data_IF_650556135990
#
_entry.id   IF_650556135990
#
_cell.length_a   1.000
_cell.length_b   1.000
_cell.length_c   1.000
_cell.angle_alpha   90.00
_cell.angle_beta   90.00
_cell.angle_gamma   90.00
#
_symmetry.space_group_name_H-M   'P 1'
#
loop_
_entity.id
_entity.type
_entity.pdbx_description
1 polymer ?
#
# COMPACT_ATOMS: atom_id res chain seq x y z
N UNK A 1 -16.88 -9.07 20.60
CA UNK A 1 -16.01 -9.89 20.80
C UNK A 1 -15.92 -10.76 19.39
N UNK A 2 -17.01 -11.19 18.65
CA UNK A 2 -17.26 -12.41 17.23
C UNK A 2 -16.46 -11.73 16.39
N UNK A 3 -17.02 -10.55 16.04
CA UNK A 3 -17.04 -9.57 14.59
C UNK A 3 -15.67 -9.54 13.82
N UNK A 4 -14.50 -8.47 15.17
CA UNK A 4 -13.27 -8.35 14.93
C UNK A 4 -12.63 -9.64 14.22
N UNK A 5 -12.63 -10.84 15.07
CA UNK A 5 -11.77 -12.29 14.91
C UNK A 5 -12.53 -12.82 13.10
N UNK A 6 -13.86 -12.32 12.55
CA UNK A 6 -14.03 -12.68 11.59
C UNK A 6 -13.36 -12.18 10.22
N UNK A 7 -13.55 -10.89 10.87
CA UNK A 7 -13.17 -10.34 9.75
C UNK A 7 -11.50 -10.19 9.67
N UNK A 8 -10.73 -10.59 10.46
CA UNK A 8 -9.09 -10.96 10.79
C UNK A 8 -8.78 -12.03 10.01
N UNK A 9 -9.84 -12.78 10.34
CA UNK A 9 -9.86 -14.55 9.69
C UNK A 9 -9.99 -14.10 7.95
N UNK A 10 -11.27 -13.88 7.61
CA UNK A 10 -11.59 -13.64 6.43
C UNK A 10 -10.27 -12.04 5.41
N UNK A 11 -9.89 -11.93 6.05
CA UNK A 11 -8.64 -10.58 5.75
C UNK A 11 -7.32 -11.57 5.51
N UNK A 12 -6.94 -12.06 6.21
CA UNK A 12 -6.17 -13.72 6.23
C UNK A 12 -6.37 -14.12 5.04
N UNK A 13 -7.24 -14.72 4.86
CA UNK A 13 -7.51 -15.41 3.73
C UNK A 13 -7.49 -14.60 2.79
N UNK A 14 -7.98 -13.87 2.23
CA UNK A 14 -7.94 -12.81 1.52
C UNK A 14 -6.25 -12.28 1.21
N UNK A 15 -5.70 -12.30 2.08
CA UNK A 15 -4.07 -11.77 1.96
C UNK A 15 -3.18 -13.03 1.39
N UNK A 16 -3.29 -14.35 1.63
CA UNK A 16 -3.34 -15.43 1.76
C UNK A 16 -3.54 -15.71 -0.01
N UNK A 17 -4.85 -15.45 -0.56
CA UNK A 17 -4.98 -16.08 -1.39
C UNK A 17 -4.71 -14.88 -2.53
N UNK A 18 -4.40 -13.19 -2.45
CA UNK A 18 -3.61 -12.44 -3.12
C UNK A 18 -2.06 -12.90 -3.33
N UNK A 19 -1.56 -13.10 -2.45
CA UNK A 19 0.08 -13.25 -2.68
C UNK A 19 0.02 -14.24 -3.74
N UNK A 20 -0.90 -16.14 -3.56
CA UNK A 20 -0.93 -16.55 -4.67
C UNK A 20 -0.96 -16.47 -5.94
N UNK A 21 -2.09 -15.12 -6.60
CA UNK A 21 -2.48 -14.43 -7.28
C UNK A 21 -0.95 -14.03 -8.07
N UNK A 22 -0.86 -13.23 -6.66
CA UNK A 22 0.54 -11.97 -7.15
C UNK A 22 2.06 -12.62 -7.84
N UNK A 23 2.12 -14.01 -7.06
CA UNK A 23 3.67 -14.57 -7.53
C UNK A 23 3.16 -14.73 -9.21
N UNK A 24 2.29 -15.66 -9.65
CA UNK A 24 1.73 -15.50 -10.84
C UNK A 24 1.34 -14.54 -12.12
N UNK A 25 0.84 -13.18 -11.20
CA UNK A 25 0.96 -11.87 -11.79
C UNK A 25 2.37 -11.61 -12.43
N UNK A 26 3.32 -11.31 -10.90
CA UNK A 26 4.28 -10.89 -11.60
C UNK A 26 5.29 -11.66 -12.68
N UNK A 27 5.33 -13.20 -12.59
CA UNK A 27 5.87 -13.67 -13.40
C UNK A 27 5.24 -13.54 -15.10
N UNK A 28 3.79 -13.26 -15.46
CA UNK A 28 3.20 -13.06 -16.50
C UNK A 28 3.61 -11.84 -17.06
N UNK A 29 3.64 -10.79 -16.30
CA UNK A 29 4.08 -9.56 -16.93
C UNK A 29 5.72 -9.26 -16.75
N UNK A 30 6.48 -9.95 -16.71
CA UNK A 30 7.70 -11.00 -17.14
C UNK A 30 8.06 -10.93 -18.32
N UNK A 31 7.01 -11.84 -18.76
CA UNK A 31 7.03 -12.10 -20.22
C UNK A 31 6.51 -11.77 -21.70
N UNK A 32 5.50 -10.40 -20.94
CA UNK A 32 4.99 -9.85 -21.72
C UNK A 32 5.81 -8.96 -22.03
N UNK A 33 5.89 -8.57 -23.93
CA UNK A 33 6.75 -7.81 -24.54
C UNK A 33 5.94 -6.51 -25.12
N UNK A 34 4.52 -6.59 -25.28
CA UNK A 34 3.92 -5.74 -26.37
C UNK A 34 3.21 -4.69 -24.80
N UNK A 35 3.01 -3.65 -25.16
CA UNK A 35 2.83 -2.36 -24.48
C UNK A 35 0.99 -2.59 -24.33
N UNK A 36 -0.36 -2.94 -25.11
CA UNK A 36 -1.04 -3.38 -24.94
C UNK A 36 -1.54 -4.27 -23.70
N UNK A 37 -0.76 -5.39 -24.37
CA UNK A 37 -0.78 -6.35 -23.02
C UNK A 37 -0.64 -5.88 -21.11
N UNK A 38 0.77 -4.97 -21.45
CA UNK A 38 1.02 -4.46 -20.13
C UNK A 38 0.37 -3.24 -19.79
N UNK A 39 0.01 -2.11 -20.47
CA UNK A 39 -1.36 -1.65 -19.93
C UNK A 39 -2.37 -2.24 -19.23
N UNK A 40 -2.75 -3.36 -19.99
CA UNK A 40 -4.60 -4.04 -19.47
C UNK A 40 -4.07 -4.53 -18.06
N UNK A 41 -2.50 -5.07 -18.04
CA UNK A 41 -2.44 -5.65 -16.67
C UNK A 41 -2.31 -4.74 -15.64
N UNK A 42 -2.00 -3.37 -16.05
CA UNK A 42 -1.92 -2.41 -14.94
C UNK A 42 -3.46 -1.75 -14.35
N UNK A 43 -4.14 -2.14 -15.54
CA UNK A 43 -5.62 -1.90 -15.00
C UNK A 43 -6.27 -3.05 -14.36
N UNK A 44 -5.86 -4.26 -14.23
CA UNK A 44 -6.58 -5.46 -14.28
C UNK A 44 -5.71 -5.32 -12.73
N UNK A 45 -4.62 -4.84 -12.59
CA UNK A 45 -3.86 -5.08 -10.61
C UNK A 45 -4.30 -3.84 -10.14
N UNK A 46 -4.95 -2.33 -10.61
CA UNK A 46 -5.78 -1.47 -9.99
C UNK A 46 -7.29 -1.94 -9.42
N UNK A 47 -7.74 -2.61 -10.48
CA UNK A 47 -9.19 -3.14 -9.91
C UNK A 47 -8.67 -4.09 -8.93
N UNK A 48 -8.01 -5.26 -8.80
CA UNK A 48 -7.35 -5.95 -8.16
C UNK A 48 -7.45 -5.41 -6.45
N UNK A 49 -6.19 -4.54 -6.67
CA UNK A 49 -6.17 -3.47 -5.45
C UNK A 49 -7.12 -3.13 -4.49
N UNK A 50 -8.25 -2.50 -5.41
CA UNK A 50 -9.58 -1.92 -5.19
C UNK A 50 -10.34 -3.06 -4.92
N UNK A 51 -10.86 -4.35 -4.84
CA UNK A 51 -11.37 -5.23 -4.96
C UNK A 51 -10.88 -6.06 -3.89
N UNK A 52 -9.70 -6.14 -3.54
CA UNK A 52 -8.51 -7.16 -2.99
C UNK A 52 -8.25 -6.70 -1.26
N UNK A 53 -8.49 -5.09 -1.34
CA UNK A 53 -8.02 -4.34 -0.22
C UNK A 53 -8.72 -3.42 -0.11
N UNK A 54 -9.00 -2.31 -0.77
CA UNK A 54 -9.99 -0.74 -0.18
C UNK A 54 -11.06 -1.51 -0.01
N UNK A 55 -11.65 -2.20 -0.78
CA UNK A 55 -13.43 -2.55 -0.97
C UNK A 55 -13.51 -3.35 0.63
N UNK A 56 -12.91 -4.20 0.65
CA UNK A 56 -13.12 -4.69 2.06
C UNK A 56 -12.53 -4.32 3.21
N UNK A 57 -11.77 -3.24 3.27
CA UNK A 57 -11.18 -2.48 4.79
C UNK A 57 -12.43 -1.55 4.62
N UNK A 58 -12.59 -0.66 3.85
CA UNK A 58 -14.00 0.53 4.24
C UNK A 58 -15.09 -0.34 4.46
N UNK A 59 -15.28 -1.87 4.16
CA UNK A 59 -16.69 -2.39 4.10
C UNK A 59 -16.33 -2.67 5.70
N UNK A 60 -15.18 -3.05 5.42
CA UNK A 60 -14.73 -4.09 7.28
C UNK A 60 -14.95 -2.82 8.47
N UNK A 61 -14.23 -1.87 7.95
CA UNK A 61 -14.46 -0.20 8.84
C UNK A 61 -15.80 -0.24 8.86
N UNK A 62 -16.87 0.01 8.16
CA UNK A 62 -17.67 0.63 8.27
C UNK A 62 -18.74 -0.46 9.11
N UNK A 63 -18.67 -1.97 9.17
CA UNK A 63 -19.03 -3.14 9.83
C UNK A 63 -18.58 -3.02 11.04
N UNK A 64 -17.54 -2.56 11.44
CA UNK A 64 -17.18 -2.13 12.66
C UNK A 64 -17.52 -1.00 13.09
N UNK A 65 -18.20 -0.29 12.82
CA UNK A 65 -19.14 1.13 13.11
C UNK A 65 -17.31 2.15 12.91
N UNK A 66 -16.57 2.21 12.54
CA UNK A 66 -15.15 2.59 12.77
C UNK A 66 -14.69 3.06 11.53
N UNK A 67 -15.59 3.80 10.27
CA UNK A 67 -15.18 5.04 9.40
C UNK A 67 -14.81 6.08 9.83
N UNK A 68 -14.50 6.46 10.48
CA UNK A 68 -13.36 7.94 11.59
C UNK A 68 -12.35 7.42 11.37
N UNK A 69 -12.14 6.46 11.70
CA UNK A 69 -10.37 6.01 11.41
C UNK A 69 -9.75 6.02 9.96
N UNK A 70 -10.57 6.28 8.79
CA UNK A 70 -10.18 6.93 7.74
C UNK A 70 -9.52 8.35 7.90
N UNK A 71 -10.01 9.24 8.89
CA UNK A 71 -9.91 10.68 9.05
C UNK A 71 -8.62 11.02 10.60
N UNK A 72 -8.69 9.89 11.03
CA UNK A 72 -8.29 10.04 12.89
C UNK A 72 -7.48 8.43 13.01
N UNK A 73 -6.57 8.89 14.02
CA UNK A 73 -5.78 7.40 14.31
C UNK A 73 -7.01 6.54 15.17
N UNK A 74 -6.66 5.49 15.35
CA UNK A 74 -7.76 4.53 16.53
C UNK A 74 -6.88 5.11 17.40
N UNK A 75 -7.60 4.95 18.66
CA UNK A 75 -6.81 5.24 20.12
C UNK A 75 -6.24 3.96 20.35
N UNK A 76 -6.80 2.59 19.65
CA UNK A 76 -6.26 1.43 19.70
C UNK A 76 -4.67 1.28 19.44
N UNK A 77 -3.61 2.32 18.75
CA UNK A 77 -2.52 2.68 18.73
C UNK A 77 -1.51 3.65 19.32
N UNK A 78 -2.66 4.17 20.54
CA UNK A 78 -1.91 5.80 21.10
C UNK A 78 -0.54 5.38 21.60
N UNK A 79 -0.61 3.54 22.07
CA UNK A 79 0.90 2.99 23.09
C UNK A 79 2.06 3.67 22.29
N UNK A 80 1.98 3.47 20.69
CA UNK A 80 2.75 3.71 19.67
C UNK A 80 2.82 5.46 18.97
N UNK A 81 1.25 5.72 19.19
CA UNK A 81 1.40 7.40 18.61
C UNK A 81 2.31 7.80 19.96
N UNK A 82 1.76 7.88 21.15
CA UNK A 82 3.13 8.50 22.32
C UNK A 82 4.69 8.57 21.85
N UNK A 83 4.91 7.75 20.52
CA UNK A 83 6.42 7.41 20.66
C UNK A 83 6.52 8.11 19.46
N UNK A 84 5.91 8.25 18.43
CA UNK A 84 6.40 9.15 17.57
C UNK A 84 6.48 10.57 17.45
N UNK A 85 7.08 11.82 16.98
CA UNK A 85 7.07 12.75 16.62
C UNK A 85 5.57 13.00 16.70
N UNK A 86 5.27 14.20 17.46
CA UNK A 86 3.73 15.20 17.82
C UNK A 86 4.05 15.98 16.35
N UNK A 87 2.72 16.30 16.18
CA UNK A 87 2.63 17.67 15.14
C UNK A 87 1.68 18.24 15.46
N UNK A 88 1.52 18.14 17.22
CA UNK A 88 1.04 19.48 17.64
C UNK A 88 1.56 20.42 17.26
N UNK A 89 0.68 21.70 17.18
CA UNK A 89 1.29 23.02 16.99
C UNK A 89 1.48 23.36 15.46
N UNK A 90 1.48 22.50 14.75
CA UNK A 90 1.49 22.68 13.51
C UNK A 90 0.03 22.87 12.68
N UNK A 91 -0.24 24.21 11.89
CA UNK A 91 -1.03 25.06 11.24
C UNK A 91 -1.72 24.11 9.88
N UNK A 92 -2.82 23.65 10.09
CA UNK A 92 -3.49 22.96 8.75
C UNK A 92 -2.18 23.47 7.27
N UNK A 93 -2.66 24.33 6.90
CA UNK A 93 -1.56 24.93 5.97
C UNK A 93 0.08 24.33 6.15
N UNK A 94 0.18 24.57 7.44
CA UNK A 94 2.00 23.86 6.89
C UNK A 94 1.85 22.45 6.96
N UNK A 95 1.03 21.36 7.40
CA UNK A 95 0.99 20.35 7.18
C UNK A 95 1.00 19.97 6.01
N UNK A 96 -0.27 20.58 5.10
CA UNK A 96 -0.66 20.16 3.76
C UNK A 96 1.02 20.76 3.23
N UNK A 97 1.21 22.09 3.62
CA UNK A 97 2.66 22.14 2.92
C UNK A 97 3.51 21.47 2.87
N UNK A 98 3.79 20.42 3.99
CA UNK A 98 4.54 19.15 4.29
C UNK A 98 4.46 18.15 3.08
N UNK A 99 3.28 17.95 3.09
CA UNK A 99 2.60 16.98 2.36
C UNK A 99 2.60 17.55 0.75
N UNK A 100 2.36 18.07 0.52
CA UNK A 100 2.06 18.65 -0.87
C UNK A 100 3.89 19.01 -1.51
N UNK A 101 4.42 19.25 -0.04
CA UNK A 101 6.18 19.66 -0.67
C UNK A 101 6.68 18.47 -0.95
N UNK A 102 6.73 17.27 0.24
CA UNK A 102 6.81 15.75 -0.07
C UNK A 102 6.50 15.18 -1.81
N UNK A 103 5.44 15.39 -1.93
CA UNK A 103 5.23 14.88 -2.88
C UNK A 103 5.45 15.31 -3.90
N UNK A 104 5.62 16.54 -4.33
CA UNK A 104 6.17 17.55 -4.99
C UNK A 104 7.94 17.45 -5.71
N UNK A 105 8.47 17.10 -4.48
CA UNK A 105 9.62 16.90 -4.01
C UNK A 105 10.11 15.96 -4.50
N UNK A 106 9.86 14.61 -4.13
CA UNK A 106 10.04 13.35 -4.93
C UNK A 106 9.04 13.48 -6.85
N UNK A 107 8.35 13.54 -6.84
CA UNK A 107 8.41 13.75 -8.53
C UNK A 107 9.29 14.81 -9.13
N UNK A 108 9.95 16.05 -8.19
CA UNK A 108 10.88 16.59 -8.77
C UNK A 108 12.10 15.75 -9.28
N UNK A 109 12.79 14.86 -8.21
CA UNK A 109 13.99 13.77 -7.73
C UNK A 109 13.13 12.73 -9.04
N UNK A 110 12.33 11.96 -9.22
CA UNK A 110 11.95 11.35 -10.13
C UNK A 110 12.08 11.83 -11.28
N UNK A 111 11.84 12.56 -11.83
CA UNK A 111 12.25 13.26 -13.08
C UNK A 111 13.10 13.30 -13.71
N UNK A 112 14.33 14.34 -12.77
CA UNK A 112 15.45 14.49 -12.63
C UNK A 112 16.62 13.49 -13.17
N UNK A 113 16.13 12.49 -11.93
CA UNK A 113 16.68 10.80 -12.62
C UNK A 113 15.89 10.11 -13.63
N UNK A 114 14.94 10.32 -13.97
CA UNK A 114 14.40 9.92 -15.53
C UNK A 114 15.26 10.13 -16.46
N UNK A 115 15.07 11.52 -16.66
CA UNK A 115 16.27 12.57 -17.84
C UNK A 115 17.41 12.35 -18.29
N UNK A 116 18.21 12.25 -16.80
CA UNK A 116 19.71 12.46 -16.44
C UNK A 116 20.28 10.78 -17.07
N UNK A 117 19.12 9.95 -17.69
CA UNK A 117 19.39 7.92 -17.80
C UNK A 117 20.19 7.15 -16.99
N UNK A 118 20.42 7.88 -15.56
CA UNK A 118 20.69 7.42 -14.68
C UNK A 118 20.22 6.45 -13.84
N UNK A 119 19.01 5.33 -14.26
CA UNK A 119 18.86 4.68 -13.62
C UNK A 119 19.02 3.64 -13.03
N UNK A 120 20.84 3.55 -13.22
CA UNK A 120 21.60 2.16 -12.67
C UNK A 120 21.94 2.93 -11.40
N UNK A 121 21.54 4.29 -10.68
CA UNK A 121 21.64 4.68 -9.50
C UNK A 121 20.64 3.93 -8.90
N UNK A 122 19.26 3.48 -9.48
CA UNK A 122 18.09 2.59 -8.86
C UNK A 122 18.50 1.83 -9.39
N UNK A 123 19.37 1.38 -8.00
CA UNK A 123 19.48 -0.02 -8.36
C UNK A 123 18.60 -0.55 -7.54
N UNK A 124 17.75 -1.27 -7.82
CA UNK A 124 16.49 -1.65 -6.68
C UNK A 124 16.46 -2.95 -6.50
N UNK A 125 16.30 -2.32 -4.85
CA UNK A 125 16.46 -4.33 -4.48
C UNK A 125 15.93 -5.22 -4.63
N UNK A 126 15.96 -6.52 -5.17
CA UNK A 126 15.27 -7.20 -5.87
C UNK A 126 14.92 -7.16 -7.52
N UNK A 127 14.17 -7.67 -7.93
CA UNK A 127 13.66 -7.96 -9.80
C UNK A 127 12.28 -6.85 -9.98
N UNK A 128 12.26 -5.87 -9.41
CA UNK A 128 11.09 -4.60 -9.56
C UNK A 128 11.27 -4.05 -10.74
N UNK A 129 12.41 -4.07 -11.71
CA UNK A 129 12.66 -3.76 -12.73
C UNK A 129 11.26 -4.27 -13.73
N UNK A 130 10.66 -5.20 -14.06
CA UNK A 130 9.67 -5.70 -14.47
C UNK A 130 8.60 -5.07 -14.51
N UNK A 131 8.04 -4.56 -13.46
CA UNK A 131 6.81 -3.75 -13.02
C UNK A 131 7.09 -2.44 -13.27
N UNK A 132 8.15 -1.77 -13.87
CA UNK A 132 8.22 -0.38 -14.26
C UNK A 132 8.05 -0.13 -15.60
N UNK A 133 7.47 1.22 -16.23
CA UNK A 133 6.98 1.29 -17.14
C UNK A 133 7.93 1.26 -18.69
N UNK A 134 8.07 0.82 -19.55
CA UNK A 134 9.21 0.34 -20.24
C UNK A 134 9.03 1.40 -21.49
N UNK A 135 7.84 2.18 -21.96
CA UNK A 135 7.83 3.59 -22.81
C UNK A 135 6.53 4.47 -22.21
N UNK A 136 6.73 5.02 -22.57
CA UNK A 136 5.65 7.12 -22.55
C UNK A 136 4.50 6.18 -22.56
N UNK A 137 3.71 5.55 -23.29
CA UNK A 137 2.94 5.13 -23.00
C UNK A 137 2.42 4.05 -21.91
N UNK A 138 3.04 3.55 -21.54
CA UNK A 138 2.77 2.88 -20.27
C UNK A 138 3.18 3.61 -18.92
N UNK A 139 3.72 5.27 -18.72
CA UNK A 139 3.58 5.72 -17.94
C UNK A 139 2.62 5.96 -17.01
N UNK A 140 1.60 6.65 -17.77
CA UNK A 140 0.05 6.93 -17.34
C UNK A 140 -0.45 5.75 -16.49
N UNK A 141 -0.34 4.62 -16.76
CA UNK A 141 -1.11 3.52 -16.51
C UNK A 141 0.06 2.99 -15.14
N UNK A 142 1.29 2.93 -15.71
CA UNK A 142 2.46 3.11 -14.26
C UNK A 142 1.81 3.62 -13.23
N UNK A 143 1.82 4.90 -13.34
CA UNK A 143 1.51 6.08 -12.45
C UNK A 143 0.28 5.87 -11.46
N UNK A 144 -1.08 5.59 -12.37
CA UNK A 144 -2.18 4.71 -11.79
C UNK A 144 -2.15 4.24 -10.79
N UNK A 145 -1.15 2.90 -11.28
CA UNK A 145 -1.20 1.60 -10.68
C UNK A 145 -0.45 1.73 -9.27
N UNK A 146 1.15 2.71 -9.27
CA UNK A 146 1.43 3.35 -7.82
C UNK A 146 0.60 4.20 -6.91
N UNK A 147 -0.52 5.12 -7.54
CA UNK A 147 -1.53 5.53 -6.55
C UNK A 147 -2.57 5.14 -6.12
N UNK A 148 -2.83 3.35 -6.67
CA UNK A 148 -3.98 2.77 -6.68
C UNK A 148 -3.11 2.16 -5.35
N UNK A 149 -1.76 1.40 -5.77
CA UNK A 149 -0.87 0.59 -4.39
C UNK A 149 -0.79 1.34 -3.47
N UNK A 150 -0.43 3.03 -3.64
CA UNK A 150 -0.17 3.48 -2.07
C UNK A 150 -1.06 3.48 -1.38
N UNK A 151 -2.31 3.75 -1.76
CA UNK A 151 -3.66 3.88 -1.42
C UNK A 151 -4.41 2.63 -0.59
N UNK A 152 -4.18 1.51 -1.56
CA UNK A 152 -4.25 -0.03 -1.00
C UNK A 152 -3.52 -0.73 0.47
N UNK A 153 -2.53 0.18 0.06
CA UNK A 153 -1.41 -0.43 1.04
C UNK A 153 -1.85 0.39 2.84
N UNK A 154 -1.77 1.47 2.10
CA UNK A 154 -1.64 2.84 3.51
C UNK A 154 -3.34 2.00 3.97
N UNK A 155 -4.14 1.67 3.41
CA UNK A 155 -5.64 1.65 3.97
C UNK A 155 -5.44 0.26 4.40
N UNK A 156 -4.55 -1.09 4.09
CA UNK A 156 -5.16 -2.20 4.74
C UNK A 156 -3.90 -2.68 5.48
N UNK A 157 -2.55 -2.37 5.44
CA UNK A 157 -1.41 -2.43 6.40
C UNK A 157 -1.04 -2.03 7.15
N UNK A 158 -1.87 -0.51 7.10
CA UNK A 158 -1.34 0.86 8.19
C UNK A 158 -2.72 0.98 9.14
N UNK A 159 -3.12 0.66 8.47
CA UNK A 159 -5.20 1.11 8.96
C UNK A 159 -5.55 -0.25 9.26
N UNK A 160 -6.65 -0.84 8.78
CA UNK A 160 -7.12 -1.80 9.01
C UNK A 160 -6.94 -3.28 9.21
N UNK A 161 -6.07 -3.69 8.66
CA UNK A 161 -5.18 -4.96 9.38
C UNK A 161 -4.69 -5.12 11.16
N UNK A 162 -3.46 -3.91 10.98
CA UNK A 162 -3.41 -3.38 12.21
C UNK A 162 -4.63 -3.18 13.58
N UNK A 163 -5.34 -2.32 12.87
CA UNK A 163 -6.54 -2.36 13.58
C UNK A 163 -7.07 -3.64 14.05
N UNK A 164 -7.60 -4.80 13.34
CA UNK A 164 -8.06 -5.87 13.66
C UNK A 164 -7.28 -6.88 14.46
N UNK A 165 -5.75 -6.80 14.69
CA UNK A 165 -5.12 -7.46 15.17
C UNK A 165 -4.95 -6.88 16.74
N UNK A 166 -5.02 -5.20 16.68
CA UNK A 166 -5.15 -4.58 17.87
C UNK A 166 -6.33 -4.77 18.97
N UNK A 167 -7.84 -4.66 18.37
CA UNK A 167 -8.93 -5.24 18.54
C UNK A 167 -8.73 -6.56 19.09
N UNK A 168 -8.08 -7.51 18.81
CA UNK A 168 -8.40 -9.26 18.82
C UNK A 168 -7.56 -8.85 20.03
N UNK A 169 -6.03 -8.70 19.80
CA UNK A 169 -4.63 -8.92 20.73
C UNK A 169 -4.85 -8.26 21.90
N UNK A 170 -5.47 -6.97 21.93
CA UNK A 170 -5.07 -5.85 22.53
C UNK A 170 -3.94 -5.01 22.73
N UNK A 171 -2.95 -5.72 21.89
CA UNK A 171 -1.88 -4.65 21.92
C UNK A 171 -1.07 -3.62 20.28
N UNK A 172 -0.83 -3.16 20.55
CA UNK A 172 -0.48 -1.97 19.38
C UNK A 172 1.23 -2.45 18.91
N UNK A 173 2.09 -3.16 19.64
CA UNK A 173 3.29 -3.59 19.30
C UNK A 173 3.13 -4.92 18.24
N UNK A 174 1.83 -5.91 18.92
CA UNK A 174 1.42 -7.21 17.72
C UNK A 174 0.86 -6.86 16.99
N UNK A 175 0.27 -5.83 16.37
CA UNK A 175 -0.66 -5.15 15.64
C UNK A 175 0.36 -4.99 14.01
N UNK A 176 0.62 -4.00 14.99
CA UNK A 176 2.01 -3.23 13.88
C UNK A 176 2.78 -4.48 13.11
N UNK A 177 3.66 -5.48 14.26
CA UNK A 177 4.60 -6.15 13.90
C UNK A 177 3.88 -7.03 12.95
N UNK A 178 2.64 -7.88 13.17
CA UNK A 178 1.88 -8.73 11.89
C UNK A 178 1.78 -8.22 11.15
N UNK A 179 1.35 -7.00 10.78
CA UNK A 179 0.99 -6.11 9.76
C UNK A 179 2.41 -5.72 8.58
N UNK A 180 3.26 -5.37 9.34
CA UNK A 180 5.06 -5.26 9.08
C UNK A 180 5.24 -6.90 8.48
N UNK A 181 5.25 -7.74 9.01
CA UNK A 181 5.28 -9.36 8.71
C UNK A 181 4.67 -9.74 7.37
N UNK A 182 3.12 -9.36 7.43
CA UNK A 182 2.32 -9.69 6.19
C UNK A 182 2.70 -8.77 5.24
N UNK A 183 2.87 -7.58 5.28
CA UNK A 183 3.59 -6.49 4.49
C UNK A 183 4.73 -7.10 3.50
N UNK A 184 5.94 -6.91 4.50
CA UNK A 184 6.77 -7.88 3.93
C UNK A 184 6.72 -9.27 3.25
N UNK A 185 6.40 -9.94 3.73
CA UNK A 185 5.86 -11.29 3.41
C UNK A 185 4.96 -11.46 2.16
N UNK A 186 3.94 -10.63 1.66
CA UNK A 186 3.47 -9.96 0.01
C UNK A 186 4.28 -9.51 -0.99
N UNK A 187 5.97 -9.14 -0.37
CA UNK A 187 6.88 -8.68 -1.79
C UNK A 187 7.97 -9.65 -1.43
N UNK A 188 8.20 -11.01 -0.78
CA UNK A 188 9.23 -11.74 -0.77
C UNK A 188 9.61 -11.80 -2.06
N UNK A 189 8.28 -12.41 -3.03
CA UNK A 189 8.39 -12.63 -4.32
C UNK A 189 9.31 -11.66 -5.53
N UNK A 190 9.37 -10.07 -4.95
CA UNK A 190 10.18 -9.24 -5.43
C UNK A 190 11.93 -9.33 -5.64
N UNK A 191 12.17 -10.31 -4.38
CA UNK A 191 13.69 -10.40 -4.44
C UNK A 191 14.05 -9.47 -3.10
#
# INVERSE_FOLDING_TARGET
MILPNVLLLVTIMSLVWFLKGDLLGYRRIKRLNDTASRRKTYRLWIAKAAIGFVLPAVIGLALLGRLDALATVPPEFDTLRTLLPSFEGYSRVELLGMIGGSALGGLIIGAVLATRGNWRILKTIGNVGSLLPRNRPEIAHAAAMSIAAGISEELAFRLFLPLLVALVSGSAFVAFGVAVAAFGAMHLYQG
#
